data_IF_430673033384
#
_entry.id   IF_430673033384
#
_cell.length_a   1.000
_cell.length_b   1.000
_cell.length_c   1.000
_cell.angle_alpha   90.00
_cell.angle_beta   90.00
_cell.angle_gamma   90.00
#
_symmetry.space_group_name_H-M   'P 1'
#
loop_
_entity.id
_entity.type
_entity.pdbx_description
1 polymer ?
#
# COMPACT_ATOMS: atom_id res chain seq x y z
N UNK A 1 -16.98 0.18 0.45
CA UNK A 1 -17.63 -0.25 2.12
C UNK A 1 -16.28 0.11 2.91
N UNK A 2 -17.00 0.62 4.02
CA UNK A 2 -15.74 0.64 5.30
C UNK A 2 -15.98 -0.08 6.45
N UNK A 3 -14.87 -0.89 6.63
CA UNK A 3 -14.69 -1.52 7.80
C UNK A 3 -13.76 -1.05 8.92
N UNK A 4 -13.89 -1.70 9.92
CA UNK A 4 -13.57 -1.31 11.27
C UNK A 4 -12.62 -2.23 12.31
N UNK A 5 -11.24 -2.98 12.41
CA UNK A 5 -11.21 -3.77 13.17
C UNK A 5 -9.50 -3.30 13.66
N UNK A 6 -8.64 -4.74 14.18
CA UNK A 6 -7.59 -4.47 14.57
C UNK A 6 -7.01 -4.93 12.88
N UNK A 7 -5.78 -3.84 12.88
CA UNK A 7 -5.23 -4.19 11.58
C UNK A 7 -4.69 -5.60 10.88
N UNK A 8 -4.58 -6.86 12.08
CA UNK A 8 -4.13 -7.96 11.95
C UNK A 8 -5.58 -8.90 11.27
N UNK A 9 -6.46 -8.37 10.95
CA UNK A 9 -7.80 -8.73 10.66
C UNK A 9 -8.06 -8.53 9.05
N UNK A 10 -7.49 -7.53 8.61
CA UNK A 10 -7.02 -7.35 7.43
C UNK A 10 -6.57 -7.88 6.61
N UNK A 11 -5.40 -8.77 6.99
CA UNK A 11 -4.78 -9.94 6.35
C UNK A 11 -6.02 -11.08 5.89
N UNK A 12 -7.24 -11.30 6.74
CA UNK A 12 -8.24 -12.18 6.34
C UNK A 12 -9.28 -12.16 5.85
N UNK A 13 -9.05 -10.85 5.13
CA UNK A 13 -10.10 -10.25 4.04
C UNK A 13 -9.79 -10.66 2.50
N UNK A 14 -10.54 -11.92 1.95
CA UNK A 14 -10.24 -12.35 1.16
C UNK A 14 -11.36 -13.20 0.45
N UNK A 15 -11.13 -14.46 -0.13
CA UNK A 15 -12.04 -15.61 -0.39
C UNK A 15 -11.17 -16.56 -0.29
N UNK A 16 -12.40 -17.85 0.09
CA UNK A 16 -11.88 -19.15 -0.24
C UNK A 16 -12.12 -19.28 -2.04
N UNK A 17 -10.82 -19.84 -2.56
CA UNK A 17 -11.23 -20.34 -3.94
C UNK A 17 -11.59 -21.86 -3.76
N UNK A 18 -10.95 -22.53 -3.09
CA UNK A 18 -11.44 -23.96 -2.58
C UNK A 18 -11.07 -24.09 -1.31
N UNK A 19 -11.27 -25.93 -0.39
CA UNK A 19 -11.45 -25.39 1.01
C UNK A 19 -9.38 -25.32 1.75
N UNK A 20 -8.65 -25.37 0.94
CA UNK A 20 -7.37 -25.53 1.54
C UNK A 20 -6.59 -23.78 0.93
N UNK A 21 -7.61 -22.91 0.17
CA UNK A 21 -6.63 -22.15 -0.64
C UNK A 21 -7.35 -20.68 -0.20
N UNK A 22 -7.05 -19.86 0.43
CA UNK A 22 -7.51 -18.39 0.44
C UNK A 22 -6.64 -17.25 0.12
N UNK A 23 -7.56 -16.65 -0.95
CA UNK A 23 -7.15 -15.44 -1.45
C UNK A 23 -7.39 -14.44 -0.94
N UNK A 24 -6.38 -13.65 -0.35
CA UNK A 24 -6.57 -12.51 -0.01
C UNK A 24 -6.31 -11.74 -0.44
N UNK A 25 -7.43 -10.40 -0.22
CA UNK A 25 -7.43 -8.69 -1.09
C UNK A 25 -6.86 -7.96 -0.11
N UNK A 26 -6.02 -7.14 -0.58
CA UNK A 26 -5.59 -5.97 0.56
C UNK A 26 -6.85 -4.68 0.57
N UNK A 27 -6.97 -3.81 1.30
CA UNK A 27 -7.99 -2.95 1.50
C UNK A 27 -7.37 -1.65 0.55
N UNK A 28 -7.49 -1.38 -0.56
CA UNK A 28 -7.49 -0.26 -1.22
C UNK A 28 -6.95 1.01 -0.73
N UNK A 29 -7.67 1.48 0.59
CA UNK A 29 -6.81 2.57 1.85
C UNK A 29 -7.21 2.41 2.81
N UNK A 30 -6.44 2.13 4.41
CA UNK A 30 -6.46 2.26 5.12
C UNK A 30 -5.70 3.01 6.25
N UNK A 31 -6.43 3.30 7.19
CA UNK A 31 -5.82 3.98 7.77
C UNK A 31 -6.09 4.00 9.53
N UNK A 32 -5.56 4.43 11.07
CA UNK A 32 -5.56 4.07 12.09
C UNK A 32 -6.49 5.14 12.92
N UNK A 33 -7.29 4.97 13.49
CA UNK A 33 -8.56 5.66 14.02
C UNK A 33 -8.11 6.98 14.25
N UNK A 34 -7.22 7.54 14.68
CA UNK A 34 -6.38 9.19 15.15
C UNK A 34 -6.11 9.66 13.38
N UNK A 35 -6.35 8.94 12.17
CA UNK A 35 -5.88 9.25 11.54
C UNK A 35 -4.28 10.02 10.99
N UNK A 36 -3.36 9.47 12.09
CA UNK A 36 -2.10 9.73 11.92
C UNK A 36 -1.37 9.46 10.72
N UNK A 37 -2.06 8.65 10.02
CA UNK A 37 -1.11 8.15 8.42
C UNK A 37 -1.89 7.40 7.81
N UNK A 38 -2.01 6.97 6.76
CA UNK A 38 -2.79 6.53 5.31
C UNK A 38 -1.74 5.15 4.58
N UNK A 39 -2.63 4.00 3.97
CA UNK A 39 -2.35 3.33 3.12
C UNK A 39 -3.04 3.25 2.00
N UNK A 40 -2.58 4.05 0.90
CA UNK A 40 -3.36 3.14 -0.42
C UNK A 40 -2.76 2.45 -1.21
N UNK A 41 -3.25 1.19 -1.66
CA UNK A 41 -2.89 -0.20 -2.55
C UNK A 41 -3.72 0.72 -4.01
N UNK A 42 -3.67 0.67 -5.18
CA UNK A 42 -4.08 1.16 -6.57
C UNK A 42 -3.79 -0.49 -7.52
N UNK A 43 -5.07 -0.96 -8.20
CA UNK A 43 -4.69 -1.92 -9.17
C UNK A 43 -3.70 -1.33 -9.99
N UNK A 44 -3.65 -0.42 -10.45
CA UNK A 44 -3.03 0.24 -11.70
C UNK A 44 -1.47 0.69 -11.38
N UNK A 45 -1.21 0.30 -10.05
CA UNK A 45 0.02 0.44 -9.76
C UNK A 45 1.10 -0.27 -9.21
N UNK A 46 2.48 -0.62 -9.29
CA UNK A 46 3.04 -1.72 -8.85
C UNK A 46 3.29 -0.96 -7.32
N UNK A 47 3.09 -0.03 -7.08
CA UNK A 47 3.69 0.62 -6.02
C UNK A 47 2.58 0.98 -4.67
N UNK A 48 2.54 0.47 -3.28
CA UNK A 48 1.80 1.04 -2.97
C UNK A 48 2.30 2.37 -1.79
N UNK A 49 1.55 3.19 -1.61
CA UNK A 49 1.56 4.93 -1.29
C UNK A 49 1.16 4.79 0.24
N UNK A 50 1.88 5.22 1.15
CA UNK A 50 2.18 6.13 2.43
C UNK A 50 2.24 7.39 2.43
N UNK A 51 1.51 7.84 3.35
CA UNK A 51 1.50 8.96 3.74
C UNK A 51 1.27 9.02 4.93
N UNK A 52 1.55 10.27 5.83
CA UNK A 52 1.82 10.58 7.25
C UNK A 52 2.82 11.37 8.00
N UNK A 53 2.94 11.90 9.22
CA UNK A 53 4.39 12.64 9.24
C UNK A 53 5.40 12.70 8.68
N UNK A 54 6.15 13.52 8.85
CA UNK A 54 7.49 13.29 8.31
C UNK A 54 8.59 12.58 8.97
N UNK A 55 8.38 12.67 10.49
CA UNK A 55 8.91 11.26 11.01
C UNK A 55 8.40 10.20 10.70
N UNK A 56 7.57 9.87 10.43
CA UNK A 56 7.01 8.54 9.65
C UNK A 56 7.43 8.33 8.65
N UNK A 57 7.52 8.92 7.45
CA UNK A 57 8.07 9.01 5.96
C UNK A 57 9.67 8.77 6.33
N UNK A 58 10.40 9.72 6.89
CA UNK A 58 11.63 9.78 7.14
C UNK A 58 12.43 8.12 7.95
N UNK A 59 11.25 7.21 8.63
CA UNK A 59 11.56 6.33 9.27
C UNK A 59 11.16 5.14 8.05
N UNK A 60 10.68 5.06 7.29
CA UNK A 60 10.18 3.96 6.26
C UNK A 60 11.51 4.25 5.18
N UNK A 61 11.86 5.52 4.76
CA UNK A 61 12.80 5.92 3.23
C UNK A 61 14.22 5.26 3.86
N UNK A 62 14.36 5.07 5.46
CA UNK A 62 15.67 4.76 6.33
C UNK A 62 15.52 3.38 6.08
N UNK A 63 14.23 2.70 6.25
CA UNK A 63 14.10 1.36 6.31
C UNK A 63 15.15 0.36 5.43
N UNK A 64 16.03 -0.68 5.87
CA UNK A 64 16.51 -1.06 4.82
C UNK A 64 15.96 -1.83 3.68
N UNK A 65 14.86 -3.03 4.31
CA UNK A 65 14.28 -3.70 3.45
C UNK A 65 13.06 -3.75 3.24
N UNK A 66 12.73 -2.11 3.13
CA UNK A 66 11.64 -1.41 1.97
C UNK A 66 12.78 -0.35 0.94
N UNK A 67 11.83 -1.23 -0.22
CA UNK A 67 12.59 -0.23 -1.86
C UNK A 67 11.50 0.90 -1.49
N UNK A 68 11.54 2.23 -1.15
CA UNK A 68 11.00 3.36 -0.67
C UNK A 68 11.49 4.49 -1.16
N UNK A 69 10.52 5.21 -2.13
CA UNK A 69 10.65 6.56 -2.54
C UNK A 69 9.94 7.64 -2.08
N UNK A 70 10.58 8.78 -2.50
CA UNK A 70 9.42 10.40 -1.87
C UNK A 70 8.82 10.30 -3.11
N UNK A 71 7.70 10.53 -2.91
CA UNK A 71 6.57 10.86 -3.98
C UNK A 71 6.15 12.16 -3.85
N UNK A 72 5.56 13.18 -4.66
CA UNK A 72 4.94 14.16 -4.78
C UNK A 72 3.77 14.41 -5.08
N UNK A 73 2.69 14.90 -5.14
CA UNK A 73 1.17 14.31 -5.42
C UNK A 73 1.03 14.81 -7.58
N UNK A 74 2.31 15.82 -7.93
CA UNK A 74 2.16 15.65 -9.22
C UNK A 74 3.07 14.56 -10.11
N UNK A 75 3.60 13.72 -9.34
CA UNK A 75 4.20 12.47 -10.04
C UNK A 75 3.21 11.51 -10.79
N UNK A 76 3.89 11.05 -11.78
CA UNK A 76 3.30 9.96 -12.21
C UNK A 76 3.56 8.79 -12.10
N UNK A 77 2.93 7.88 -11.10
CA UNK A 77 3.45 6.25 -10.38
C UNK A 77 2.85 5.40 -11.17
N UNK A 78 2.15 5.47 -12.26
CA UNK A 78 1.29 3.99 -12.75
C UNK A 78 2.66 3.23 -13.13
N UNK A 79 2.14 2.12 -13.30
CA UNK A 79 3.05 0.76 -13.25
C UNK A 79 3.65 1.38 -14.75
N UNK A 80 3.21 1.92 -15.48
CA UNK A 80 3.90 2.52 -17.20
C UNK A 80 4.79 3.53 -16.85
N UNK A 81 5.01 4.48 -16.00
CA UNK A 81 5.87 5.57 -15.66
C UNK A 81 6.98 5.70 -15.49
N UNK A 82 7.41 4.45 -15.60
CA UNK A 82 9.02 4.36 -15.38
C UNK A 82 9.29 4.09 -16.86
N UNK A 83 9.99 4.94 -17.28
CA UNK A 83 10.91 5.41 -18.82
C UNK A 83 12.51 4.77 -19.05
N UNK A 84 12.92 4.45 -17.65
CA UNK A 84 14.36 4.44 -17.18
C UNK A 84 14.56 3.08 -17.56
N UNK A 85 13.91 2.22 -17.18
CA UNK A 85 13.83 0.55 -17.09
C UNK A 85 12.59 0.01 -17.72
N UNK A 86 12.59 -0.21 -18.67
CA UNK A 86 11.13 -0.43 -19.17
C UNK A 86 10.77 -1.91 -19.46
N UNK A 87 9.79 -2.44 -19.39
CA UNK A 87 8.78 -3.63 -19.17
C UNK A 87 9.62 -4.26 -20.75
N UNK A 88 9.89 -5.80 -20.59
CA UNK A 88 10.50 -5.78 -22.15
C UNK A 88 9.29 -5.88 -22.90
#
# INVERSE_FOLDING_TARGET
MLLTGPVHAATNVGWWLDPTWFQAQSPNLFWPTDRAWCVATEIDFDSTLVAGTRTLIGALLNEPTLDAWPVHPDDYIAADGDHVNPVP
#
